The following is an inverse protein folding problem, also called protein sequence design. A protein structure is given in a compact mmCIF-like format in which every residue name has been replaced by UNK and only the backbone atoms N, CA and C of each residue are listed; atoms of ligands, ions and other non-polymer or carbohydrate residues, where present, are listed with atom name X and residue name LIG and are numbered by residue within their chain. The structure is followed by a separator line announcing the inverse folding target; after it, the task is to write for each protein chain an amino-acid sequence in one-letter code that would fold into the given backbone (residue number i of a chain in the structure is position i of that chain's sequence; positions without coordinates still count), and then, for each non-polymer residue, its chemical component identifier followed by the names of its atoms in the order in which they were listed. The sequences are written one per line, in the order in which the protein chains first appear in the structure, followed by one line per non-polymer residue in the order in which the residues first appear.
data_IF_606046085085
#
_entry.id   IF_606046085085
#
_cell.length_a   1.000
_cell.length_b   1.000
_cell.length_c   1.000
_cell.angle_alpha   90.00
_cell.angle_beta   90.00
_cell.angle_gamma   90.00
#
_symmetry.space_group_name_H-M   'P 1'
#
loop_
_entity.id
_entity.type
_entity.pdbx_description
1 polymer ?
#
# COMPACT_ATOMS: atom_id res chain seq x y z
N UNK A 1 -21.36 -3.02 -5.50
CA UNK A 1 -20.07 -3.95 -6.08
C UNK A 1 -19.27 -3.41 -5.08
N UNK A 2 -18.28 -3.67 -3.83
CA UNK A 2 -17.32 -3.18 -3.48
C UNK A 2 -15.87 -2.53 -3.78
N UNK A 3 -15.98 -0.93 -3.52
CA UNK A 3 -14.60 -0.46 -4.00
C UNK A 3 -13.63 -1.38 -3.94
N UNK A 4 -12.55 -1.29 -4.90
CA UNK A 4 -11.19 -1.81 -4.43
C UNK A 4 -10.95 -1.00 -2.70
N UNK A 5 -10.41 -1.90 -2.09
CA UNK A 5 -9.53 -2.07 -0.54
C UNK A 5 -8.94 -0.45 -0.74
N UNK A 6 -8.48 0.97 0.12
CA UNK A 6 -7.36 1.55 -0.19
C UNK A 6 -5.99 0.86 -0.23
N UNK A 7 -4.95 1.54 -0.84
CA UNK A 7 -4.21 1.53 -0.57
C UNK A 7 -3.47 1.51 0.90
N UNK A 8 -2.46 0.49 1.10
CA UNK A 8 -2.19 0.36 2.38
C UNK A 8 -1.24 1.67 2.88
N UNK A 9 -1.38 1.77 4.11
CA UNK A 9 -0.96 2.68 5.03
C UNK A 9 0.01 2.44 5.87
N UNK A 10 1.03 3.39 5.79
CA UNK A 10 2.11 2.94 7.32
C UNK A 10 1.48 3.01 8.49
N UNK A 11 0.52 3.37 8.66
CA UNK A 11 -0.38 3.25 10.23
C UNK A 11 -1.13 2.02 10.13
N UNK A 12 -1.98 1.46 9.23
CA UNK A 12 -2.38 -0.21 9.06
C UNK A 12 -0.68 -1.19 9.78
N UNK A 13 0.68 -0.88 9.41
CA UNK A 13 1.25 -1.60 10.17
C UNK A 13 1.47 -1.22 11.36
N UNK A 14 0.56 -2.30 12.57
CA UNK A 14 0.89 -2.32 14.06
C UNK A 14 2.18 -3.15 14.38
N UNK A 15 2.70 -3.79 13.79
CA UNK A 15 4.02 -4.85 14.18
C UNK A 15 5.16 -4.35 13.50
N UNK A 16 5.85 -4.71 14.24
CA UNK A 16 7.40 -4.78 13.64
C UNK A 16 7.76 -5.74 12.31
N UNK A 17 8.38 -5.26 11.22
CA UNK A 17 8.70 -6.39 10.18
C UNK A 17 9.54 -7.24 10.54
N UNK A 18 9.15 -8.55 10.59
CA UNK A 18 10.19 -9.51 11.20
C UNK A 18 11.65 -9.75 10.06
N UNK A 19 11.58 -9.44 8.77
CA UNK A 19 12.64 -9.47 8.24
C UNK A 19 13.55 -7.97 7.95
N UNK A 20 12.99 -7.06 7.96
CA UNK A 20 13.87 -5.91 8.03
C UNK A 20 13.58 -4.90 9.48
N UNK A 21 13.02 -5.59 10.46
CA UNK A 21 13.06 -5.00 11.57
C UNK A 21 12.51 -3.27 11.32
N UNK A 22 11.68 -3.01 10.46
CA UNK A 22 11.18 -2.03 10.53
C UNK A 22 10.49 -1.43 11.37
N UNK A 23 9.85 -0.36 11.72
CA UNK A 23 9.02 -0.20 12.77
C UNK A 23 7.79 -0.44 13.13
N UNK A 24 6.98 -0.33 13.85
CA UNK A 24 5.24 -0.31 13.31
C UNK A 24 5.17 1.40 13.14
N UNK A 25 3.67 1.17 12.48
CA UNK A 25 3.99 2.87 12.08
C UNK A 25 4.50 3.37 10.84
N UNK A 26 5.39 2.09 10.33
CA UNK A 26 6.26 2.34 9.13
C UNK A 26 6.25 1.35 7.73
N UNK A 27 6.53 1.40 6.78
CA UNK A 27 6.14 0.65 5.69
C UNK A 27 8.29 -0.15 5.45
N UNK A 28 8.37 -1.07 5.30
CA UNK A 28 10.10 -1.45 5.35
C UNK A 28 10.64 -0.90 4.41
N UNK A 29 11.90 -1.04 4.57
CA UNK A 29 12.91 -0.88 3.83
C UNK A 29 13.02 -0.93 2.61
N UNK A 30 13.67 0.05 1.38
CA UNK A 30 13.64 -0.85 -0.14
C UNK A 30 14.54 -1.64 0.21
N UNK A 31 15.17 -2.41 0.76
CA UNK A 31 16.08 -3.43 0.90
C UNK A 31 14.95 -4.55 1.45
N UNK A 32 14.19 -4.69 1.72
CA UNK A 32 12.79 -5.63 2.20
C UNK A 32 12.39 -6.54 1.47
N UNK A 33 12.56 -7.60 1.11
CA UNK A 33 12.12 -8.20 0.14
C UNK A 33 10.88 -8.70 0.15
N UNK A 34 10.21 -8.89 1.89
CA UNK A 34 9.36 -9.54 2.48
C UNK A 34 8.34 -8.42 2.74
N UNK A 35 8.74 -7.32 2.61
CA UNK A 35 7.90 -6.46 3.74
C UNK A 35 7.67 -5.61 2.61
N UNK A 36 6.09 -5.07 2.73
CA UNK A 36 5.12 -3.62 2.19
C UNK A 36 6.30 -2.51 2.12
N UNK A 37 6.81 -1.89 1.07
CA UNK A 37 7.55 -0.92 0.56
C UNK A 37 6.87 0.29 0.39
N UNK A 38 7.69 1.97 0.55
CA UNK A 38 7.30 2.89 0.04
C UNK A 38 7.13 2.92 -1.48
N UNK A 39 8.11 1.88 -2.35
CA UNK A 39 7.86 1.46 -3.71
C UNK A 39 6.44 1.05 -3.91
N UNK A 40 5.97 -0.12 -3.34
CA UNK A 40 5.07 -0.91 -3.01
C UNK A 40 4.07 0.17 -2.92
N UNK A 41 3.46 0.82 -1.89
CA UNK A 41 2.96 1.91 -1.35
C UNK A 41 2.39 2.88 -2.48
N UNK A 42 3.50 3.54 -3.30
CA UNK A 42 3.59 4.03 -4.90
C UNK A 42 2.65 3.60 -5.98
N UNK A 43 2.81 1.84 -5.94
CA UNK A 43 2.72 1.62 -7.08
C UNK A 43 1.49 1.32 -7.07
N UNK A 44 1.09 0.74 -5.43
CA UNK A 44 -0.58 0.48 -5.40
C UNK A 44 -1.27 2.12 -5.57
N UNK A 45 -1.06 3.28 -5.51
CA UNK A 45 -1.56 4.39 -5.40
C UNK A 45 -1.40 4.74 -6.40
N UNK A 46 -0.34 4.51 -7.38
CA UNK A 46 -0.56 4.28 -8.71
C UNK A 46 -1.70 3.09 -9.90
N UNK A 47 -2.02 2.12 -9.44
CA UNK A 47 -2.75 1.36 -9.56
C UNK A 47 -4.36 1.66 -9.27
N UNK A 48 -4.51 2.55 -8.36
CA UNK A 48 -5.71 2.61 -7.30
C UNK A 48 -6.16 4.66 -8.10
N UNK A 49 -5.37 5.12 -8.35
CA UNK A 49 -5.67 6.43 -8.93
C UNK A 49 -5.95 5.59 -10.46
N UNK A 50 -5.20 4.83 -11.05
CA UNK A 50 -5.95 4.61 -12.76
C UNK A 50 -7.14 3.68 -12.63
N UNK A 51 -7.67 3.03 -11.55
CA UNK A 51 -8.76 2.43 -11.42
C UNK A 51 -10.24 3.52 -11.07
N UNK A 52 -9.65 4.26 -10.27
CA UNK A 52 -10.43 5.63 -9.85
C UNK A 52 -11.29 6.12 -11.06
N UNK A 53 -10.35 6.79 -12.02
CA UNK A 53 -10.08 7.37 -13.32
C UNK A 53 -10.71 6.20 -14.41
N UNK A 54 -10.40 5.16 -14.32
CA UNK A 54 -10.89 4.26 -15.25
C UNK A 54 -12.73 3.88 -14.77
N UNK A 55 -13.44 4.06 -13.87
CA UNK A 55 -14.52 3.95 -13.22
C UNK A 55 -15.29 5.04 -14.18
N UNK A 56 -16.18 4.67 -15.18
CA UNK A 56 -17.08 5.88 -15.62
C UNK A 56 -18.00 6.08 -14.65
N UNK A 57 -18.35 7.86 -14.50
CA UNK A 57 -19.54 8.30 -13.67
C UNK A 57 -20.83 7.12 -14.56
N UNK A 58 -20.90 6.49 -12.95
CA UNK A 58 -22.48 5.89 -12.94
C UNK A 58 -23.47 6.64 -13.66
N UNK A 59 -24.63 5.96 -14.41
CA UNK A 59 -25.33 6.62 -14.55
C UNK A 59 -26.38 7.83 -14.33
#
# INVERSE_FOLDING_TARGET
MSSPPPPFRPEDFEERCETCNAPPGQLCYAWCDTGYTADDARADAERHAAQRDAKPPAP
#
